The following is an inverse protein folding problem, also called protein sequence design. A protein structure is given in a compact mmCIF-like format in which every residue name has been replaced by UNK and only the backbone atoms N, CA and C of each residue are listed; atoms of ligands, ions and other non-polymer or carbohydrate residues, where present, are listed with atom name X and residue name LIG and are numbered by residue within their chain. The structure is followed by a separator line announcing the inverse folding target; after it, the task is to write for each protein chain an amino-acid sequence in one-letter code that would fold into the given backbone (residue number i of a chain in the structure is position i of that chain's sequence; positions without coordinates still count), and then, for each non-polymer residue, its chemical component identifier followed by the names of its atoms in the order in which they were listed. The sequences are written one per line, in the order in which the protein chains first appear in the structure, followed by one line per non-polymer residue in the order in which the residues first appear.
data_IF_174637339115
#
_entry.id   IF_174637339115
#
_cell.length_a   1.000
_cell.length_b   1.000
_cell.length_c   1.000
_cell.angle_alpha   90.00
_cell.angle_beta   90.00
_cell.angle_gamma   90.00
#
_symmetry.space_group_name_H-M   'P 1'
#
loop_
_entity.id
_entity.type
_entity.pdbx_description
1 polymer ?
#
# COMPACT_ATOMS: atom_id res chain seq x y z
N UNK A 1 -9.34 5.20 -18.39
CA UNK A 1 -8.04 6.50 -18.74
C UNK A 1 -6.61 6.02 -18.55
N UNK A 2 -5.85 6.50 -19.64
CA UNK A 2 -4.59 6.14 -19.83
C UNK A 2 -3.48 7.58 -19.21
N UNK A 3 -2.75 7.52 -18.37
CA UNK A 3 -1.65 8.41 -18.10
C UNK A 3 -0.34 8.07 -18.76
N UNK A 4 0.86 8.24 -19.43
CA UNK A 4 2.01 8.11 -19.13
C UNK A 4 3.06 8.80 -18.79
N UNK A 5 3.82 8.53 -17.86
CA UNK A 5 5.05 9.01 -17.21
C UNK A 5 6.43 8.27 -17.67
N UNK A 6 7.36 8.73 -17.86
CA UNK A 6 8.59 8.30 -18.68
C UNK A 6 8.92 6.81 -18.15
N UNK A 7 8.22 6.49 -16.71
CA UNK A 7 9.28 5.27 -16.21
C UNK A 7 7.19 4.08 -16.21
N UNK A 8 6.12 4.47 -16.20
CA UNK A 8 5.14 3.81 -16.28
C UNK A 8 4.10 4.43 -16.74
N UNK A 9 2.81 2.99 -17.17
CA UNK A 9 1.77 3.73 -17.69
C UNK A 9 1.07 3.35 -16.71
N UNK A 10 -0.15 4.47 -16.27
CA UNK A 10 -1.53 4.11 -15.30
C UNK A 10 -2.83 3.63 -16.44
N UNK A 11 -3.50 2.74 -16.06
CA UNK A 11 -4.08 2.58 -16.64
C UNK A 11 -6.03 2.12 -15.85
N UNK A 12 -6.57 2.62 -15.65
CA UNK A 12 -8.07 2.60 -14.77
C UNK A 12 -9.05 1.88 -15.68
N UNK A 13 -9.82 0.31 -14.95
CA UNK A 13 -10.33 -0.14 -15.89
C UNK A 13 -11.86 -0.19 -14.53
N UNK A 14 -12.55 0.68 -14.74
CA UNK A 14 -14.01 0.45 -13.88
C UNK A 14 -14.78 -0.99 -14.42
N UNK A 15 -14.53 -2.01 -14.17
CA UNK A 15 -15.06 -3.27 -13.39
C UNK A 15 -16.43 -3.36 -12.29
N UNK A 16 -17.49 -3.27 -12.89
CA UNK A 16 -18.48 -4.48 -12.67
C UNK A 16 -18.90 -5.78 -12.41
N UNK A 17 -18.84 -6.10 -11.16
CA UNK A 17 -18.88 -6.24 -9.95
C UNK A 17 -17.37 -5.72 -9.75
N UNK A 18 -17.53 -4.72 -8.67
CA UNK A 18 -16.14 -4.54 -7.91
C UNK A 18 -15.04 -5.59 -7.65
N UNK A 19 -13.53 -6.17 -7.62
CA UNK A 19 -13.17 -7.15 -7.67
C UNK A 19 -13.48 -8.02 -8.44
N UNK A 20 -13.51 -7.74 -9.73
CA UNK A 20 -13.40 -8.40 -10.87
C UNK A 20 -12.17 -9.26 -11.62
N UNK A 21 -11.64 -9.35 -12.42
CA UNK A 21 -10.75 -10.00 -13.01
C UNK A 21 -9.24 -10.08 -12.40
N UNK A 22 -9.18 -9.45 -11.59
CA UNK A 22 -7.90 -8.75 -11.08
C UNK A 22 -7.85 -8.85 -9.40
N UNK A 23 -9.03 -9.38 -8.94
CA UNK A 23 -8.98 -9.73 -7.58
C UNK A 23 -8.46 -11.22 -7.07
N UNK A 24 -7.21 -11.06 -6.21
CA UNK A 24 -7.31 -12.78 -5.73
C UNK A 24 -8.22 -13.26 -4.55
N UNK A 25 -8.85 -14.30 -4.78
CA UNK A 25 -9.51 -15.12 -3.73
C UNK A 25 -8.29 -15.34 -2.96
N UNK A 26 -8.00 -15.09 -1.34
CA UNK A 26 -7.28 -15.75 -0.54
C UNK A 26 -7.84 -15.91 0.29
N UNK A 27 -8.64 -16.62 0.71
CA UNK A 27 -9.83 -17.34 1.44
C UNK A 27 -9.81 -18.71 0.80
N UNK A 28 -9.89 -18.79 -0.89
CA UNK A 28 -10.18 -19.95 -1.56
C UNK A 28 -8.57 -20.27 -1.75
N UNK A 29 -7.68 -21.93 -1.67
CA UNK A 29 -6.90 -22.59 -1.84
C UNK A 29 -5.56 -22.35 -1.86
N UNK A 30 -4.74 -22.73 -0.99
CA UNK A 30 -3.19 -22.43 -1.15
C UNK A 30 -2.77 -21.83 0.13
N UNK A 31 -1.23 -21.93 0.47
CA UNK A 31 -0.98 -21.37 2.24
C UNK A 31 -0.61 -19.52 2.00
N UNK A 32 -1.84 -19.07 2.46
CA UNK A 32 -1.88 -17.78 2.77
C UNK A 32 -1.03 -17.52 4.13
N UNK A 33 -0.59 -16.60 4.55
CA UNK A 33 -0.05 -15.95 5.72
C UNK A 33 -0.78 -14.48 6.10
N UNK A 34 -1.22 -14.73 7.05
CA UNK A 34 -1.80 -13.71 8.12
C UNK A 34 -0.46 -12.97 8.42
N UNK A 35 -0.93 -11.78 8.20
CA UNK A 35 -0.35 -10.63 9.06
C UNK A 35 -0.81 -10.18 10.73
N UNK A 36 -1.50 -9.81 10.55
CA UNK A 36 -2.20 -9.37 11.39
C UNK A 36 -3.98 -10.05 11.51
N UNK A 37 -4.61 -10.49 12.30
CA UNK A 37 -6.16 -10.34 12.77
C UNK A 37 -6.62 -8.88 13.81
N UNK A 38 -7.99 -8.94 13.52
CA UNK A 38 -8.24 -7.47 14.66
C UNK A 38 -8.24 -7.96 16.00
N UNK A 39 -7.11 -7.32 16.51
CA UNK A 39 -6.99 -7.45 18.08
C UNK A 39 -6.93 -6.28 18.56
N UNK A 40 -7.95 -5.89 19.77
CA UNK A 40 -8.40 -4.34 20.37
C UNK A 40 -7.05 -3.72 21.32
N UNK A 41 -5.85 -4.87 21.42
CA UNK A 41 -4.94 -4.73 22.48
C UNK A 41 -3.47 -3.99 22.74
N UNK A 42 -2.90 -3.67 21.09
CA UNK A 42 -1.50 -3.09 20.91
C UNK A 42 -2.08 -2.27 19.71
N UNK A 43 -2.12 -0.99 19.91
CA UNK A 43 -1.66 0.12 19.37
C UNK A 43 -0.12 0.11 18.59
N UNK A 44 0.33 -1.42 18.06
CA UNK A 44 1.72 -0.27 17.17
C UNK A 44 1.30 -1.03 15.80
N UNK A 45 1.66 0.22 15.31
CA UNK A 45 2.11 0.20 13.59
C UNK A 45 3.06 -0.92 13.11
N UNK A 46 2.83 -2.02 13.06
CA UNK A 46 3.87 -2.62 12.96
C UNK A 46 4.31 -3.14 11.49
N UNK A 47 4.81 -2.79 10.73
CA UNK A 47 4.66 -3.54 9.25
C UNK A 47 6.09 -4.95 9.16
N UNK A 48 5.40 -5.73 8.50
CA UNK A 48 5.70 -7.12 8.11
C UNK A 48 6.95 -7.49 7.17
N UNK A 49 7.90 -7.63 7.52
CA UNK A 49 9.27 -7.48 6.38
C UNK A 49 8.83 -8.56 5.85
N UNK A 50 8.83 -9.05 4.87
CA UNK A 50 8.84 -10.04 3.39
C UNK A 50 9.87 -9.98 2.61
N UNK A 51 10.04 -11.16 2.27
CA UNK A 51 11.32 -11.54 1.00
C UNK A 51 9.96 -11.91 -0.23
N UNK A 52 10.25 -11.21 -1.20
CA UNK A 52 9.24 -12.09 -2.63
C UNK A 52 9.95 -13.37 -2.84
N UNK A 53 9.51 -13.85 -3.21
CA UNK A 53 9.83 -15.14 -4.41
C UNK A 53 10.11 -15.08 -5.50
N UNK A 54 10.39 -13.48 -6.03
CA UNK A 54 10.91 -13.61 -7.34
C UNK A 54 11.49 -11.81 -7.27
N UNK A 55 12.32 -11.14 -8.55
CA UNK A 55 12.72 -9.78 -8.54
C UNK A 55 11.68 -9.81 -9.16
N UNK A 56 11.47 -8.05 -8.65
CA UNK A 56 10.24 -7.43 -8.70
C UNK A 56 10.69 -6.42 -9.22
N UNK A 57 10.75 -5.28 -10.62
CA UNK A 57 11.13 -4.18 -11.04
C UNK A 57 10.20 -3.38 -10.54
N UNK A 58 11.41 -2.66 -9.87
CA UNK A 58 10.19 -1.08 -9.64
C UNK A 58 11.84 0.17 -9.75
N UNK A 59 11.14 1.36 -10.11
CA UNK A 59 11.38 2.41 -10.69
C UNK A 59 13.04 2.40 -11.30
N UNK A 60 13.21 1.34 -11.92
CA UNK A 60 14.29 0.98 -12.59
C UNK A 60 15.20 0.01 -12.02
N UNK A 61 15.36 -0.74 -10.79
CA UNK A 61 15.64 -1.39 -10.26
C UNK A 61 15.22 -2.21 -9.44
N UNK A 62 15.51 -3.73 -9.14
CA UNK A 62 15.16 -4.62 -8.47
C UNK A 62 14.87 -5.10 -7.46
N UNK A 63 14.14 -5.30 -6.63
CA UNK A 63 13.80 -5.40 -5.18
C UNK A 63 13.13 -6.63 -5.01
N UNK A 64 13.47 -7.59 -3.38
CA UNK A 64 12.91 -8.49 -3.26
C UNK A 64 12.66 -8.50 -1.51
N UNK A 65 13.02 -7.55 -1.13
CA UNK A 65 12.46 -7.62 0.42
C UNK A 65 11.55 -5.97 0.36
N UNK A 66 10.46 -6.00 1.12
CA UNK A 66 9.30 -5.48 1.43
C UNK A 66 9.04 -5.33 2.66
N UNK A 67 8.22 -4.47 3.02
CA UNK A 67 7.50 -4.80 4.58
C UNK A 67 5.77 -4.59 4.29
N UNK A 68 4.97 -5.35 4.55
CA UNK A 68 3.64 -4.94 4.65
C UNK A 68 2.93 -4.27 5.69
N UNK A 69 2.62 -3.03 5.59
CA UNK A 69 2.31 -2.23 6.61
C UNK A 69 0.63 -2.57 7.20
N UNK A 70 0.06 -2.16 8.10
CA UNK A 70 -1.37 -2.59 8.44
C UNK A 70 -2.11 -1.72 8.33
N UNK A 71 -1.71 -0.51 7.71
CA UNK A 71 -2.71 1.11 7.34
C UNK A 71 -2.84 1.11 5.69
N UNK A 72 -2.60 -0.33 4.81
CA UNK A 72 -2.97 -0.38 3.92
C UNK A 72 -2.09 -0.05 2.42
N UNK A 73 -0.50 0.66 2.76
CA UNK A 73 0.25 0.19 2.13
C UNK A 73 1.45 -0.86 2.05
N UNK A 74 2.11 -1.13 1.29
CA UNK A 74 4.05 -1.76 1.15
C UNK A 74 4.61 -0.65 1.09
N UNK A 75 5.81 -1.19 1.31
CA UNK A 75 6.72 -0.23 2.19
C UNK A 75 7.82 -1.11 1.24
N UNK A 76 8.63 -0.53 -0.24
CA UNK A 76 9.75 -0.56 -0.72
C UNK A 76 11.03 -0.38 -0.72
N UNK A 77 10.91 0.48 1.04
CA UNK A 77 12.86 0.71 0.80
C UNK A 77 13.00 -0.33 2.26
N UNK A 78 14.83 -0.66 2.07
CA UNK A 78 15.27 -1.03 3.34
C UNK A 78 15.05 -0.95 4.23
N UNK A 79 14.05 -1.98 4.68
CA UNK A 79 14.01 -2.35 6.64
C UNK A 79 15.07 -1.85 7.51
N UNK A 80 15.18 -1.24 8.58
CA UNK A 80 14.14 -0.67 8.79
C UNK A 80 14.50 0.80 8.31
N UNK A 81 13.15 1.20 7.43
CA UNK A 81 13.57 2.37 6.71
C UNK A 81 12.77 3.18 7.60
N UNK A 82 13.28 4.59 8.11
CA UNK A 82 12.68 5.57 9.12
C UNK A 82 12.33 6.63 7.82
N UNK A 83 12.12 6.08 6.36
CA UNK A 83 11.52 7.07 5.32
C UNK A 83 10.11 6.15 5.00
N UNK A 84 9.14 5.83 5.65
CA UNK A 84 8.20 5.14 5.83
C UNK A 84 7.13 6.29 4.73
N UNK A 85 7.49 6.83 4.63
CA UNK A 85 6.23 8.02 3.84
C UNK A 85 6.86 8.44 2.34
N UNK A 86 7.80 7.97 1.63
CA UNK A 86 8.17 8.32 0.39
C UNK A 86 8.57 6.92 -0.52
N UNK A 87 8.78 5.90 0.29
CA UNK A 87 8.66 4.54 -0.40
C UNK A 87 7.73 3.38 -0.63
N UNK A 88 6.70 3.91 -1.46
CA UNK A 88 5.39 2.47 -0.53
C UNK A 88 4.74 2.53 -1.96
N UNK A 89 3.94 0.97 -2.16
CA UNK A 89 2.84 0.86 -2.91
C UNK A 89 2.00 1.06 -2.09
N UNK A 90 0.58 2.01 -2.29
CA UNK A 90 -0.01 2.18 -1.30
C UNK A 90 -1.28 1.67 -2.11
N UNK A 91 -1.75 0.85 -2.71
CA UNK A 91 -3.22 1.07 -3.18
C UNK A 91 -4.81 1.83 -2.37
N UNK A 92 -4.44 1.84 -1.15
CA UNK A 92 -5.13 3.13 -0.57
C UNK A 92 -4.62 3.23 0.72
N UNK A 93 -3.82 4.29 1.42
CA UNK A 93 -3.58 5.00 2.23
C UNK A 93 -4.21 5.96 3.66
N UNK A 94 -4.33 6.03 4.56
CA UNK A 94 -4.74 7.18 5.17
C UNK A 94 -4.10 7.40 6.63
N UNK A 95 -3.96 8.08 7.81
CA UNK A 95 -2.97 7.91 8.90
C UNK A 95 -4.01 7.41 9.83
N UNK A 96 -5.15 7.21 9.33
CA UNK A 96 -6.84 6.91 10.06
C UNK A 96 -6.45 5.96 10.28
N UNK A 97 -6.33 5.35 8.89
CA UNK A 97 -6.85 3.85 8.51
C UNK A 97 -6.16 2.92 9.55
N UNK A 98 -6.87 1.87 10.13
CA UNK A 98 -6.31 1.13 11.01
C UNK A 98 -7.50 -0.19 11.42
N UNK A 99 -6.60 -1.64 11.12
CA UNK A 99 -7.37 -2.91 11.31
C UNK A 99 -7.39 -3.59 12.97
N UNK A 100 -6.65 -2.50 13.50
CA UNK A 100 -7.04 -2.66 14.72
C UNK A 100 -8.54 -2.85 15.32
N UNK A 101 -8.91 -1.27 14.66
CA UNK A 101 -9.97 -1.12 15.35
C UNK A 101 -12.10 -1.66 14.41
N UNK A 102 -11.65 -3.01 13.99
CA UNK A 102 -12.50 -3.84 13.50
C UNK A 102 -12.17 -5.68 14.38
N UNK A 103 -12.39 -6.20 14.81
CA UNK A 103 -12.21 -7.60 15.46
C UNK A 103 -12.14 -8.58 14.03
N UNK A 104 -13.03 -8.21 13.13
CA UNK A 104 -13.15 -8.71 12.15
C UNK A 104 -12.16 -8.63 10.74
N UNK A 105 -11.88 -7.34 10.76
CA UNK A 105 -10.36 -6.80 10.00
C UNK A 105 -9.07 -7.80 9.72
N UNK A 106 -8.67 -7.95 8.98
CA UNK A 106 -7.33 -9.31 9.00
C UNK A 106 -6.46 -8.03 7.74
N UNK A 107 -5.34 -8.54 7.69
CA UNK A 107 -4.38 -8.69 6.67
C UNK A 107 -3.41 -9.70 6.40
N UNK A 108 -3.47 -9.54 5.47
CA UNK A 108 -3.11 -11.16 4.29
C UNK A 108 -2.36 -10.92 2.90
N UNK A 109 -1.69 -12.16 2.84
CA UNK A 109 -0.63 -12.24 1.63
C UNK A 109 -0.78 -13.72 1.26
N UNK A 110 -0.52 -13.55 -0.02
CA UNK A 110 -0.19 -15.12 -0.49
C UNK A 110 1.04 -14.35 -2.03
N UNK A 111 2.32 -15.26 -2.01
CA UNK A 111 3.09 -15.29 -2.89
C UNK A 111 3.02 -16.31 -3.44
N UNK A 112 2.93 -16.72 -4.69
CA UNK A 112 2.70 -17.92 -5.66
C UNK A 112 3.97 -17.91 -6.74
N UNK A 113 4.90 -17.43 -6.46
CA UNK A 113 6.60 -17.16 -7.44
C UNK A 113 6.12 -16.23 -8.74
N UNK A 114 4.86 -15.86 -9.07
CA UNK A 114 4.87 -14.95 -10.31
C UNK A 114 3.75 -13.70 -9.84
N UNK A 115 3.29 -13.80 -9.01
CA UNK A 115 2.44 -12.89 -8.11
C UNK A 115 2.66 -12.50 -7.13
N UNK A 116 2.63 -11.78 -6.56
CA UNK A 116 2.79 -11.32 -4.77
C UNK A 116 1.28 -10.53 -4.42
N UNK A 117 0.20 -11.03 -3.80
CA UNK A 117 -0.97 -10.34 -3.61
C UNK A 117 -1.14 -9.97 -1.90
N UNK A 118 -1.51 -8.73 -1.67
CA UNK A 118 -1.71 -8.74 0.21
C UNK A 118 -3.23 -8.10 0.02
N UNK A 119 -4.06 -8.59 0.83
CA UNK A 119 -4.99 -7.91 1.02
C UNK A 119 -5.46 -7.27 2.39
N UNK A 120 -6.23 -6.04 2.39
CA UNK A 120 -6.19 -5.56 3.92
C UNK A 120 -7.94 -5.44 3.52
N UNK A 121 -8.41 -6.25 4.55
CA UNK A 121 -9.93 -7.04 4.44
C UNK A 121 -10.86 -5.72 5.90
N UNK A 122 -11.86 -5.06 5.56
CA UNK A 122 -12.67 -4.37 6.64
C UNK A 122 -11.45 -3.36 8.12
N UNK A 123 -10.61 -2.87 7.23
CA UNK A 123 -9.95 -1.75 8.32
C UNK A 123 -11.15 -0.20 8.13
N UNK A 124 -11.04 0.26 9.25
CA UNK A 124 -11.71 1.29 9.48
C UNK A 124 -10.58 2.83 9.63
N UNK A 125 -11.63 3.68 9.66
CA UNK A 125 -11.19 4.84 10.23
C UNK A 125 -11.02 5.26 11.27
N UNK A 126 -9.70 5.38 12.24
CA UNK A 126 -10.58 6.35 13.62
C UNK A 126 -11.29 7.78 13.76
N UNK A 127 -11.08 8.23 12.58
CA UNK A 127 -12.05 9.55 12.41
C UNK A 127 -12.23 9.61 11.42
N UNK A 128 -13.57 10.20 10.99
CA UNK A 128 -14.97 9.98 11.96
C UNK A 128 -15.57 8.94 12.17
N UNK A 129 -15.61 8.54 13.43
CA UNK A 129 -16.69 7.15 13.95
C UNK A 129 -17.67 6.39 12.91
N UNK A 130 -17.44 5.50 12.73
CA UNK A 130 -18.66 4.96 11.75
C UNK A 130 -18.19 4.25 10.43
N UNK A 131 -17.65 4.92 9.97
CA UNK A 131 -17.16 4.69 8.55
C UNK A 131 -16.29 3.48 8.37
N UNK A 132 -16.98 2.63 7.94
CA UNK A 132 -16.89 1.37 7.41
C UNK A 132 -17.31 0.99 6.20
N UNK A 133 -16.75 0.05 5.49
CA UNK A 133 -15.34 -0.95 5.85
C UNK A 133 -14.66 -0.68 4.46
N UNK A 134 -13.36 -0.70 4.87
CA UNK A 134 -12.26 -0.59 3.60
C UNK A 134 -11.18 -1.86 3.21
N UNK A 135 -12.05 -2.19 2.30
CA UNK A 135 -11.26 -3.74 1.44
C UNK A 135 -10.33 -3.40 0.47
N UNK A 136 -9.74 -4.07 0.01
CA UNK A 136 -8.57 -3.86 -1.10
C UNK A 136 -7.73 -4.32 -1.75
N UNK A 137 -6.96 -4.55 -2.25
CA UNK A 137 -5.86 -5.45 -2.76
C UNK A 137 -4.81 -4.76 -3.66
N UNK A 138 -3.57 -5.30 -3.17
CA UNK A 138 -2.24 -4.61 -4.17
C UNK A 138 -1.48 -6.33 -4.43
N UNK A 139 -1.48 -6.36 -5.60
CA UNK A 139 -0.87 -7.27 -6.33
C UNK A 139 0.65 -6.87 -7.00
N UNK A 140 1.57 -6.80 -6.71
CA UNK A 140 2.91 -7.06 -7.38
C UNK A 140 3.11 -8.31 -8.46
N UNK A 141 2.88 -7.92 -9.86
CA UNK A 141 3.63 -9.42 -10.81
C UNK A 141 4.66 -9.25 -11.40
N UNK A 142 5.70 -10.32 -11.39
CA UNK A 142 6.66 -10.65 -11.41
C UNK A 142 7.75 -9.93 -12.78
N UNK A 143 6.49 -9.72 -13.81
CA UNK A 143 6.64 -8.27 -14.91
C UNK A 143 7.00 -6.82 -14.68
N UNK A 144 6.71 -6.72 -13.29
CA UNK A 144 7.07 -5.01 -12.99
C UNK A 144 5.56 -4.54 -13.37
N UNK A 145 4.59 -5.44 -13.46
CA UNK A 145 3.21 -4.40 -12.96
C UNK A 145 2.59 -4.59 -11.66
N UNK A 146 1.60 -3.23 -11.39
CA UNK A 146 1.15 -3.57 -10.00
C UNK A 146 -0.07 -3.19 -10.42
N UNK A 147 -1.08 -3.88 -9.64
CA UNK A 147 -2.83 -3.75 -9.52
C UNK A 147 -3.50 -3.65 -8.07
N UNK A 148 -4.23 -2.37 -8.38
CA UNK A 148 -5.09 -2.10 -7.15
C UNK A 148 -6.06 -2.40 -7.74
N UNK A 149 -6.53 -3.58 -6.65
CA UNK A 149 -8.30 -3.98 -6.60
C UNK A 149 -9.07 -3.49 -5.14
N UNK A 150 -10.20 -2.95 -5.85
CA UNK A 150 -11.15 -2.43 -4.56
C UNK A 150 -12.29 -3.19 -4.05
N UNK A 151 -12.75 -3.76 -3.32
CA UNK A 151 -13.94 -4.53 -2.96
C UNK A 151 -14.86 -3.18 -2.56
N UNK A 152 -14.65 -2.88 -1.25
CA UNK A 152 -15.46 -1.98 -0.67
C UNK A 152 -14.83 -0.83 -0.36
N UNK A 153 -15.32 0.30 -0.91
CA UNK A 153 -13.98 1.66 -0.25
C UNK A 153 -15.48 2.55 -0.69
N UNK A 154 -15.92 2.78 0.64
CA UNK A 154 -16.99 4.10 0.88
C UNK A 154 -16.28 5.44 0.40
N UNK A 155 -17.58 5.99 -0.49
CA UNK A 155 -17.04 7.20 -0.97
C UNK A 155 -17.96 8.21 0.05
N UNK A 156 -18.70 7.81 1.02
CA UNK A 156 -18.53 8.40 1.99
C UNK A 156 -17.94 8.50 3.21
N UNK A 157 -17.46 9.56 3.94
CA UNK A 157 -16.57 9.57 5.04
C UNK A 157 -15.15 9.93 5.01
N UNK A 158 -14.82 10.16 3.86
CA UNK A 158 -13.29 10.86 3.81
C UNK A 158 -13.64 12.23 4.38
N UNK A 159 -15.10 12.73 3.92
CA UNK A 159 -14.77 14.43 4.54
C UNK A 159 -15.03 14.14 6.28
N UNK A 160 -14.00 15.02 6.86
CA UNK A 160 -13.76 15.04 7.79
C UNK A 160 -12.43 13.96 8.36
N UNK A 161 -12.23 13.24 7.83
CA UNK A 161 -11.30 12.30 8.02
C UNK A 161 -9.74 12.96 8.59
N UNK A 162 -9.50 13.85 7.90
CA UNK A 162 -8.05 14.63 7.98
C UNK A 162 -7.13 14.15 7.59
N UNK A 163 -7.02 13.40 6.70
CA UNK A 163 -5.73 12.45 6.74
C UNK A 163 -5.37 13.08 4.99
N UNK A 164 -4.43 12.90 5.18
CA UNK A 164 -3.72 12.54 3.70
C UNK A 164 -3.92 11.32 3.01
N UNK A 165 -4.81 11.64 2.34
CA UNK A 165 -5.14 10.06 1.52
C UNK A 165 -4.37 10.07 0.42
N UNK A 166 -3.43 8.76 0.12
CA UNK A 166 -2.74 8.25 -0.89
C UNK A 166 -2.98 7.27 -1.35
N UNK A 167 -3.13 7.51 -2.78
CA UNK A 167 -3.23 6.17 -3.53
C UNK A 167 -1.97 6.18 -4.74
N UNK A 168 -1.07 5.10 -4.77
CA UNK A 168 -0.89 5.31 -6.04
C UNK A 168 0.75 4.81 -5.61
N UNK A 169 2.38 5.16 -6.28
CA UNK A 169 3.30 4.35 -6.05
C UNK A 169 4.33 5.86 -6.19
N UNK A 170 5.17 5.31 -4.73
CA UNK A 170 6.48 6.62 -4.64
C UNK A 170 7.81 5.46 -4.84
N UNK A 171 8.65 6.46 -5.17
CA UNK A 171 10.27 6.03 -4.70
C UNK A 171 10.68 7.39 -4.49
N UNK A 172 12.00 7.13 -3.79
CA UNK A 172 13.10 8.09 -2.82
C UNK A 172 14.18 7.72 -2.40
N UNK A 173 15.45 8.42 -2.50
CA UNK A 173 16.62 8.03 -1.94
C UNK A 173 17.05 9.62 -0.79
N UNK A 174 18.10 8.98 -0.25
CA UNK A 174 18.82 9.16 0.71
C UNK A 174 19.86 9.59 0.13
N UNK A 175 20.44 11.36 0.00
CA UNK A 175 21.53 11.70 -1.48
C UNK A 175 22.27 11.71 0.48
N UNK A 176 23.23 10.76 0.17
CA UNK A 176 24.36 10.88 1.18
C UNK A 176 25.53 12.13 0.72
N UNK A 177 25.49 13.14 1.36
CA UNK A 177 26.50 14.29 1.45
C UNK A 177 28.21 13.66 2.05
N UNK A 178 28.90 14.12 1.80
CA UNK A 178 30.20 13.95 1.89
C UNK A 178 30.09 14.69 3.31
N UNK A 179 30.83 14.38 4.71
CA UNK A 179 30.79 14.79 5.68
C UNK A 179 31.43 16.20 5.46
N UNK A 180 30.56 17.08 5.61
CA UNK A 180 31.46 18.70 5.80
C UNK A 180 31.71 18.45 7.68
N UNK A 181 32.45 19.20 8.64
CA UNK A 181 32.66 19.04 9.87
C UNK A 181 31.94 19.77 10.49
N UNK A 182 30.10 19.46 10.22
CA UNK A 182 29.74 20.15 11.31
C UNK A 182 28.18 18.34 12.43
N UNK A 183 28.56 18.25 13.44
CA UNK A 183 27.62 17.35 14.63
C UNK A 183 26.75 17.60 14.40
N UNK A 184 25.72 18.65 14.16
CA UNK A 184 24.30 18.65 14.55
C UNK A 184 23.70 18.10 13.05
N UNK A 185 22.75 17.12 13.73
CA UNK A 185 22.42 16.08 13.01
C UNK A 185 21.65 16.79 11.65
N UNK A 186 21.73 16.51 10.87
CA UNK A 186 21.63 17.10 9.19
C UNK A 186 20.24 15.92 8.98
N UNK A 187 19.05 16.30 9.39
CA UNK A 187 18.45 15.83 8.59
C UNK A 187 18.45 15.81 7.12
N UNK A 188 18.96 14.26 6.47
CA UNK A 188 19.18 14.07 5.15
C UNK A 188 17.89 14.54 4.24
N UNK A 189 18.16 15.78 3.33
CA UNK A 189 16.55 15.56 2.56
C UNK A 189 16.42 14.58 1.75
N UNK A 190 15.35 13.98 1.94
CA UNK A 190 14.59 12.98 1.03
C UNK A 190 14.11 13.28 -0.20
N UNK A 191 14.86 12.70 -1.46
CA UNK A 191 13.87 13.19 -2.31
C UNK A 191 13.13 12.39 -3.14
N UNK A 192 11.87 12.70 -3.00
CA UNK A 192 10.65 11.89 -3.44
C UNK A 192 10.67 11.91 -5.14
N UNK A 193 10.94 10.76 -6.23
CA UNK A 193 10.53 11.03 -7.17
C UNK A 193 9.45 11.23 -8.10
N UNK A 194 8.17 10.33 -7.29
CA UNK A 194 7.45 10.70 -8.63
C UNK A 194 5.84 9.73 -7.12
N UNK A 195 5.20 10.76 -7.17
CA UNK A 195 3.28 9.67 -6.16
C UNK A 195 2.54 10.02 -7.28
N UNK A 196 2.02 8.89 -7.57
CA UNK A 196 1.01 8.29 -8.33
C UNK A 196 -0.21 9.12 -7.34
N UNK A 197 -1.25 10.07 -7.66
CA UNK A 197 -2.44 10.23 -7.41
C UNK A 197 -3.50 9.68 -7.81
N UNK A 198 -4.19 8.82 -7.52
CA UNK A 198 -4.97 8.46 -8.25
C UNK A 198 -6.53 8.93 -7.69
N UNK A 199 -7.29 9.67 -8.78
CA UNK A 199 -8.42 10.57 -8.56
C UNK A 199 -9.57 9.32 -8.05
N UNK A 200 -9.80 9.18 -6.61
CA UNK A 200 -10.69 8.40 -6.35
C UNK A 200 -11.99 8.38 -6.72
N UNK A 201 -12.36 9.66 -7.62
CA UNK A 201 -13.58 9.64 -7.56
C UNK A 201 -14.02 8.85 -9.01
N UNK A 202 -12.88 9.11 -10.21
CA UNK A 202 -13.24 7.73 -10.85
C UNK A 202 -12.88 6.35 -10.53
N UNK A 203 -12.99 6.08 -10.00
CA UNK A 203 -12.49 5.22 -9.17
C UNK A 203 -13.94 4.27 -8.77
N UNK A 204 -14.82 5.01 -8.15
CA UNK A 204 -16.17 4.69 -7.31
C UNK A 204 -17.14 5.00 -8.17
N UNK A 205 -17.33 5.86 -9.75
CA UNK A 205 -18.80 5.95 -9.96
C UNK A 205 -19.19 4.82 -10.97
N UNK A 206 -20.06 3.54 -10.07
CA UNK A 206 -20.81 2.72 -10.08
C UNK A 206 -21.68 2.86 -8.74
#
# INVERSE_FOLDING_TARGET
METRHLYYISQYYPLFPPGGTFWEDLTRGGVQTVVRHGSPSVHHRQDKPVGLSFDFKFYGHYIRNISISTSGYLNTGAYPSFVTDTQYVAPLFDSQLDSSLDTEASVRYRDNGTAFTVEWRRLRLGRPPGVCCFTFQATLLKGGRIVFAYWQVPQEGWAGAGGDIRVGVSDAYKVKKRPAHDPKRERLPVKEYHRVKLDLEKGVGI
#
